data_IF_139413270746
#
_entry.id   IF_139413270746
#
_cell.length_a   1.000
_cell.length_b   1.000
_cell.length_c   1.000
_cell.angle_alpha   90.00
_cell.angle_beta   90.00
_cell.angle_gamma   90.00
#
_symmetry.space_group_name_H-M   'P 1'
#
loop_
_entity.id
_entity.type
_entity.pdbx_description
1 polymer ?
#
# COMPACT_ATOMS: atom_id res chain seq x y z
N UNK A 1 17.84 -31.91 17.62
CA UNK A 1 17.09 -31.32 16.25
C UNK A 1 15.57 -30.84 16.31
N UNK A 2 15.15 -29.93 17.08
CA UNK A 2 14.22 -29.13 16.70
C UNK A 2 13.97 -28.73 15.03
N UNK A 3 13.22 -29.20 14.46
CA UNK A 3 13.08 -28.75 12.98
C UNK A 3 12.41 -27.04 13.46
N UNK A 4 12.93 -26.52 12.70
CA UNK A 4 12.27 -24.91 12.52
C UNK A 4 10.98 -24.95 11.75
N UNK A 5 9.87 -24.89 12.65
CA UNK A 5 8.99 -24.42 12.10
C UNK A 5 8.63 -23.54 11.02
N UNK A 6 8.61 -23.87 9.52
CA UNK A 6 8.87 -22.97 8.36
C UNK A 6 7.80 -21.67 8.77
N UNK A 7 8.16 -20.87 9.45
CA UNK A 7 6.97 -19.52 9.69
C UNK A 7 5.98 -19.13 8.04
N UNK A 8 5.21 -19.37 8.62
CA UNK A 8 4.21 -18.62 7.54
C UNK A 8 3.98 -17.42 7.01
N UNK A 9 4.95 -17.27 6.22
CA UNK A 9 4.91 -15.74 6.15
C UNK A 9 3.76 -15.19 4.74
N UNK A 10 3.16 -14.42 5.17
CA UNK A 10 1.89 -13.86 3.82
C UNK A 10 2.78 -13.11 3.25
N UNK A 11 3.34 -12.68 3.52
CA UNK A 11 4.33 -11.30 2.20
C UNK A 11 5.00 -12.40 1.36
N UNK A 12 5.56 -13.85 1.48
CA UNK A 12 6.23 -14.37 0.71
C UNK A 12 5.42 -15.79 0.10
N UNK A 13 4.32 -15.67 0.82
CA UNK A 13 3.41 -17.43 -0.10
C UNK A 13 2.36 -16.60 -0.60
N UNK A 14 2.13 -17.07 -2.26
CA UNK A 14 0.87 -16.38 -3.17
C UNK A 14 -0.14 -16.90 -2.61
N UNK A 15 -1.45 -16.15 -2.93
CA UNK A 15 -2.09 -16.24 -2.67
C UNK A 15 -3.06 -17.77 -3.26
N UNK A 16 -4.12 -18.76 -2.61
CA UNK A 16 -4.30 -19.84 -2.85
C UNK A 16 -5.24 -19.55 -3.89
N UNK A 17 -5.52 -19.97 -5.12
CA UNK A 17 -6.55 -20.09 -6.41
C UNK A 17 -7.79 -21.02 -5.28
N UNK A 18 -8.84 -20.05 -5.51
CA UNK A 18 -10.11 -20.60 -4.93
C UNK A 18 -11.66 -20.57 -5.36
N UNK A 19 -12.47 -21.34 -5.63
CA UNK A 19 -13.80 -21.15 -5.99
C UNK A 19 -14.27 -20.20 -5.29
N UNK A 20 -14.01 -20.33 -3.88
CA UNK A 20 -14.98 -19.40 -2.59
C UNK A 20 -14.15 -18.13 -2.73
N UNK A 21 -13.56 -17.64 -3.44
CA UNK A 21 -12.64 -16.16 -3.44
C UNK A 21 -13.93 -15.04 -3.34
N UNK A 22 -14.97 -15.33 -4.63
CA UNK A 22 -15.70 -14.60 -4.38
C UNK A 22 -16.59 -14.31 -3.48
N UNK A 23 -16.50 -15.50 -2.55
CA UNK A 23 -17.33 -15.71 -0.80
C UNK A 23 -16.90 -15.00 -0.10
N UNK A 24 -15.16 -14.75 -0.08
CA UNK A 24 -14.63 -14.38 0.64
C UNK A 24 -15.23 -12.90 1.45
N UNK A 25 -14.45 -12.73 2.62
CA UNK A 25 -14.57 -10.95 3.18
C UNK A 25 -13.65 -9.90 1.66
N UNK A 26 -14.53 -8.56 1.01
CA UNK A 26 -14.20 -7.95 0.55
C UNK A 26 -14.06 -7.04 1.03
N UNK A 27 -12.58 -6.53 0.54
CA UNK A 27 -12.98 -4.74 1.44
C UNK A 27 -13.14 -3.88 0.50
N UNK A 28 -12.90 -3.91 -0.91
CA UNK A 28 -13.10 -3.00 -1.58
C UNK A 28 -13.76 -3.58 -3.08
N UNK A 29 -14.61 -2.98 -3.93
CA UNK A 29 -15.07 -3.13 -5.26
C UNK A 29 -14.84 -1.65 -6.24
N UNK A 30 -14.29 -1.86 -7.38
CA UNK A 30 -14.46 -0.74 -8.28
C UNK A 30 -13.99 -1.17 -9.49
N UNK A 31 -14.57 -0.37 -10.02
CA UNK A 31 -14.92 -0.15 -11.24
C UNK A 31 -13.88 0.59 -12.37
N UNK A 32 -13.30 0.20 -13.38
CA UNK A 32 -11.67 0.95 -14.39
C UNK A 32 -12.31 0.17 -15.74
N UNK A 33 -13.00 1.42 -16.10
CA UNK A 33 -13.47 1.73 -17.91
C UNK A 33 -14.66 0.51 -17.60
N UNK A 34 -14.57 -0.76 -18.35
CA UNK A 34 -15.82 -1.89 -18.42
C UNK A 34 -15.26 -2.85 -17.17
N UNK A 35 -14.16 -2.93 -16.69
CA UNK A 35 -13.76 -3.82 -15.83
C UNK A 35 -14.02 -4.06 -14.41
N UNK A 36 -14.81 -4.73 -13.56
CA UNK A 36 -14.80 -4.41 -12.47
C UNK A 36 -13.25 -5.16 -11.31
N UNK A 37 -13.25 -4.93 -10.39
CA UNK A 37 -12.35 -5.73 -9.71
C UNK A 37 -12.82 -5.40 -7.99
N UNK A 38 -12.78 -6.60 -7.80
CA UNK A 38 -12.88 -6.50 -5.76
C UNK A 38 -11.53 -7.00 -5.30
N UNK A 39 -11.47 -6.18 -4.38
CA UNK A 39 -10.35 -7.15 -3.28
C UNK A 39 -10.32 -7.74 -1.71
N UNK A 40 -9.66 -8.42 -1.78
CA UNK A 40 -9.97 -8.95 -0.42
C UNK A 40 -9.10 -9.94 0.22
N UNK A 41 -9.49 -10.32 1.62
CA UNK A 41 -8.36 -11.34 2.48
C UNK A 41 -7.70 -12.58 1.37
N UNK A 42 -6.42 -13.18 2.47
CA UNK A 42 -5.66 -14.18 1.62
C UNK A 42 -4.88 -13.19 0.13
N UNK A 43 -5.11 -12.36 0.49
CA UNK A 43 -4.17 -12.16 -1.23
C UNK A 43 -5.32 -11.75 -2.10
N UNK A 44 -6.56 -12.29 -1.93
CA UNK A 44 -7.42 -12.43 -3.42
C UNK A 44 -7.62 -11.16 -4.01
N UNK A 45 -7.25 -10.73 -5.35
CA UNK A 45 -7.67 -10.05 -6.19
C UNK A 45 -8.80 -10.40 -7.52
N UNK A 46 -9.93 -10.17 -7.23
CA UNK A 46 -10.68 -10.93 -8.11
C UNK A 46 -11.02 -9.71 -9.31
N UNK A 47 -10.97 -10.31 -10.50
CA UNK A 47 -11.45 -8.89 -11.90
C UNK A 47 -12.91 -10.12 -12.61
N UNK A 48 -14.04 -8.76 -13.15
CA UNK A 48 -15.26 -9.23 -14.42
C UNK A 48 -14.96 -8.15 -14.96
N UNK A 49 -15.07 -8.75 -16.26
CA UNK A 49 -15.40 -8.30 -17.65
C UNK A 49 -16.64 -8.24 -17.97
N UNK A 50 -17.98 -8.57 -17.52
CA UNK A 50 -19.03 -8.81 -17.73
C UNK A 50 -20.17 -8.50 -16.47
N UNK A 51 -19.73 -7.08 -16.21
CA UNK A 51 -20.27 -6.56 -15.58
C UNK A 51 -20.89 -6.97 -13.74
N UNK A 52 -19.78 -7.77 -13.51
CA UNK A 52 -20.23 -8.33 -12.16
C UNK A 52 -20.46 -10.09 -12.20
N UNK A 53 -21.30 -10.44 -13.30
CA UNK A 53 -21.85 -11.82 -13.54
C UNK A 53 -20.73 -13.03 -13.45
N UNK A 54 -19.31 -12.95 -13.47
CA UNK A 54 -18.30 -13.87 -13.13
C UNK A 54 -17.24 -13.16 -13.14
N UNK A 55 -16.62 -13.89 -12.00
CA UNK A 55 -15.10 -13.36 -11.35
C UNK A 55 -14.33 -14.27 -11.56
N UNK A 56 -12.78 -13.78 -11.69
CA UNK A 56 -11.89 -14.56 -12.45
C UNK A 56 -11.00 -13.77 -11.15
N UNK A 57 -9.95 -14.94 -10.60
CA UNK A 57 -8.84 -14.86 -9.90
C UNK A 57 -7.34 -14.23 -10.01
N UNK A 58 -7.14 -13.06 -9.87
CA UNK A 58 -5.80 -12.70 -10.29
C UNK A 58 -4.56 -14.18 -10.23
N UNK A 59 -3.42 -13.56 -10.36
CA UNK A 59 -2.03 -14.31 -9.90
C UNK A 59 -1.69 -13.05 -8.68
N UNK A 60 -1.48 -13.63 -7.66
CA UNK A 60 -0.68 -12.60 -6.35
C UNK A 60 0.19 -13.36 -5.55
N UNK A 61 1.22 -12.81 -5.53
CA UNK A 61 2.42 -13.11 -5.55
C UNK A 61 2.66 -12.96 -3.77
N UNK A 62 1.46 -12.66 -2.85
CA UNK A 62 1.38 -12.74 -1.16
C UNK A 62 -0.12 -12.82 -1.09
N UNK A 63 -0.27 -13.46 0.37
CA UNK A 63 -1.43 -13.99 0.88
C UNK A 63 -1.70 -12.56 2.09
N UNK A 64 -1.04 -11.65 2.02
CA UNK A 64 -1.37 -10.70 2.82
C UNK A 64 -3.22 -10.08 2.47
N UNK A 65 -4.15 -9.52 3.49
CA UNK A 65 -5.47 -8.86 2.62
C UNK A 65 -4.89 -7.74 1.49
N UNK A 66 -5.59 -7.84 1.03
CA UNK A 66 -5.58 -6.74 -0.30
C UNK A 66 -6.99 -5.90 0.15
N UNK A 67 -6.42 -3.93 0.40
CA UNK A 67 -7.71 -3.47 0.79
C UNK A 67 -7.86 -2.56 -0.33
N UNK A 68 -7.02 -2.23 -0.91
CA UNK A 68 -7.49 -1.28 -2.08
C UNK A 68 -6.58 -1.53 -3.73
N UNK A 69 -7.38 -1.32 -4.24
CA UNK A 69 -6.51 -0.76 -6.16
C UNK A 69 -7.05 0.10 -6.69
N UNK A 70 -6.29 0.39 -7.72
CA UNK A 70 -6.07 1.85 -8.19
C UNK A 70 -5.53 1.14 -10.15
N UNK A 71 -6.25 1.70 -11.12
CA UNK A 71 -5.64 1.45 -12.17
C UNK A 71 -5.67 3.39 -13.29
N UNK A 72 -4.49 3.72 -13.25
CA UNK A 72 -4.48 4.50 -14.28
C UNK A 72 -5.07 4.57 -15.62
N UNK A 73 -4.44 3.64 -16.25
CA UNK A 73 -4.33 3.05 -17.58
C UNK A 73 -5.16 1.64 -17.30
N UNK A 74 -5.81 1.02 -18.37
CA UNK A 74 -6.40 -0.39 -18.49
C UNK A 74 -5.77 -1.40 -18.59
N UNK A 75 -4.30 -1.30 -18.73
CA UNK A 75 -3.06 -2.49 -18.16
C UNK A 75 -2.16 -2.23 -17.07
N UNK A 76 -2.17 -0.71 -16.62
CA UNK A 76 -1.28 -0.24 -15.35
C UNK A 76 -2.10 -0.21 -14.01
N UNK A 77 -2.15 -1.14 -12.95
CA UNK A 77 -2.60 -1.14 -11.64
C UNK A 77 -1.83 -1.27 -10.84
N UNK A 78 -1.97 -1.01 -9.29
CA UNK A 78 -1.44 -0.71 -8.35
C UNK A 78 -2.43 -1.35 -6.80
N UNK A 79 -2.34 -1.85 -5.92
CA UNK A 79 -2.60 -2.44 -5.26
C UNK A 79 -1.61 -2.31 -3.88
N UNK A 80 -2.89 -2.34 -2.41
CA UNK A 80 -2.33 -1.96 -1.15
C UNK A 80 -3.25 -2.95 -0.35
N UNK A 81 -2.44 -3.09 0.77
CA UNK A 81 -3.15 -3.69 1.87
C UNK A 81 -2.26 -4.15 3.08
N UNK A 82 -2.62 -4.69 4.30
CA UNK A 82 -1.51 -5.49 5.21
C UNK A 82 -0.19 -5.83 4.87
N UNK A 83 0.16 -5.42 5.94
CA UNK A 83 1.54 -6.22 6.06
C UNK A 83 2.40 -5.02 5.08
N UNK A 84 1.92 -3.09 5.01
CA UNK A 84 2.56 -2.17 4.13
C UNK A 84 2.94 -2.78 3.02
N UNK A 85 2.16 -3.66 2.28
CA UNK A 85 2.19 -4.06 0.85
C UNK A 85 1.73 -3.76 -0.32
N UNK A 86 2.75 -3.21 -1.49
CA UNK A 86 2.28 -2.50 -2.52
C UNK A 86 2.39 -3.57 -3.88
N UNK A 87 1.60 -3.41 -4.40
CA UNK A 87 1.59 -4.57 -6.03
C UNK A 87 1.36 -4.17 -7.28
N UNK A 88 2.01 -4.50 -7.81
CA UNK A 88 1.61 -3.55 -9.25
C UNK A 88 1.60 -4.63 -10.40
N UNK A 89 0.48 -4.46 -11.11
CA UNK A 89 0.13 -5.11 -12.75
C UNK A 89 0.69 -4.35 -13.60
N UNK A 90 0.82 -5.02 -15.07
CA UNK A 90 0.90 -4.48 -15.67
C UNK A 90 0.09 -5.15 -17.05
N UNK A 91 -0.71 -6.05 -17.06
CA UNK A 91 -1.84 -6.61 -17.53
C UNK A 91 -3.14 -6.91 -17.15
N UNK A 92 -3.51 -5.49 -17.07
CA UNK A 92 -4.80 -4.99 -16.18
C UNK A 92 -5.29 -6.12 -15.05
N UNK A 93 -4.47 -6.62 -14.29
CA UNK A 93 -4.80 -6.98 -13.21
C UNK A 93 -5.12 -8.25 -13.50
N UNK A 94 -4.38 -9.05 -14.17
CA UNK A 94 -4.23 -10.38 -14.22
C UNK A 94 -3.15 -10.84 -13.38
N UNK A 95 -1.89 -10.66 -13.60
CA UNK A 95 -0.79 -11.04 -12.28
C UNK A 95 -0.13 -9.45 -11.93
N UNK A 96 0.39 -9.98 -10.74
CA UNK A 96 0.79 -8.65 -10.04
C UNK A 96 2.40 -9.40 -9.72
N UNK A 97 3.16 -8.41 -9.26
CA UNK A 97 4.02 -8.55 -8.58
C UNK A 97 4.29 -7.51 -7.11
N UNK A 98 4.93 -7.73 -6.41
CA UNK A 98 5.49 -7.04 -4.77
C UNK A 98 6.68 -5.61 -5.59
N UNK A 99 5.83 -4.63 -5.09
CA UNK A 99 7.11 -3.58 -5.14
C UNK A 99 7.84 -3.02 -4.18
N UNK A 100 6.69 -3.41 -2.99
CA UNK A 100 6.95 -2.94 -1.78
C UNK A 100 6.78 -3.64 -0.60
N UNK A 101 6.87 -3.41 0.64
CA UNK A 101 6.62 -3.57 1.83
C UNK A 101 6.58 -3.36 3.54
N UNK A 102 6.00 -3.81 4.26
CA UNK A 102 6.10 -2.96 5.53
C UNK A 102 7.71 -3.34 6.24
N UNK A 103 8.10 -3.96 5.51
CA UNK A 103 9.86 -4.10 5.90
C UNK A 103 10.46 -3.07 5.23
N UNK A 104 10.28 -2.92 4.09
CA UNK A 104 11.17 -1.51 3.25
C UNK A 104 10.76 -0.18 4.06
N UNK A 105 9.73 -0.36 4.02
CA UNK A 105 8.81 1.03 4.79
C UNK A 105 9.73 1.26 5.99
N UNK A 106 9.81 0.89 7.11
CA UNK A 106 10.84 0.34 8.44
C UNK A 106 11.84 1.14 7.67
N UNK A 107 12.67 0.32 6.86
CA UNK A 107 14.07 0.28 6.81
C UNK A 107 14.77 1.47 6.05
N UNK A 108 13.64 1.62 4.81
CA UNK A 108 13.78 3.17 4.24
C UNK A 108 13.95 4.46 4.71
N UNK A 109 12.41 4.44 5.68
CA UNK A 109 12.31 5.44 6.49
C UNK A 109 12.83 6.07 7.44
N UNK A 110 13.73 4.83 8.26
CA UNK A 110 14.74 5.12 9.19
C UNK A 110 15.93 5.78 8.62
N UNK A 111 16.39 5.24 7.45
CA UNK A 111 17.37 5.60 7.01
C UNK A 111 17.56 7.50 6.80
N UNK A 112 16.39 7.67 5.60
CA UNK A 112 15.75 8.85 5.17
C UNK A 112 15.60 9.84 6.34
N UNK A 113 14.65 9.71 7.61
CA UNK A 113 14.87 10.66 8.90
C UNK A 113 15.94 10.55 9.37
N UNK A 114 16.88 9.85 9.65
CA UNK A 114 18.15 10.09 9.95
C UNK A 114 19.13 11.11 9.25
N UNK A 115 18.63 11.23 8.23
CA UNK A 115 19.66 11.40 6.81
C UNK A 115 18.94 13.31 7.31
N UNK A 116 17.92 12.90 6.78
CA UNK A 116 17.22 14.49 7.16
C UNK A 116 17.64 15.16 8.88
N UNK A 117 17.69 14.49 9.92
CA UNK A 117 17.95 14.40 11.49
C UNK A 117 19.46 15.21 10.95
N UNK A 118 20.39 14.39 10.72
CA UNK A 118 21.73 14.77 11.08
C UNK A 118 22.00 16.26 9.73
N UNK A 119 21.48 16.69 8.74
CA UNK A 119 21.57 17.79 7.42
C UNK A 119 20.80 18.74 8.39
N UNK A 120 19.51 18.55 9.59
CA UNK A 120 18.98 19.76 9.95
C UNK A 120 18.73 19.12 11.52
N UNK A 121 20.14 19.54 12.44
CA UNK A 121 20.19 19.25 13.59
C UNK A 121 19.17 20.22 14.65
N UNK A 122 18.91 21.14 14.17
CA UNK A 122 17.41 22.29 15.02
C UNK A 122 16.53 21.79 14.81
N UNK A 123 16.28 20.96 13.92
CA UNK A 123 14.92 20.25 13.43
C UNK A 123 14.49 19.82 14.43
N UNK A 124 13.48 20.18 15.28
CA UNK A 124 12.58 19.10 16.38
C UNK A 124 12.23 18.08 16.42
N UNK A 125 11.35 18.02 14.78
CA UNK A 125 10.30 17.31 14.45
C UNK A 125 10.99 16.04 13.68
N UNK A 126 12.41 16.26 13.23
CA UNK A 126 12.68 14.75 12.58
C UNK A 126 13.40 13.27 13.83
N UNK A 127 13.82 14.19 15.08
CA UNK A 127 14.04 13.36 15.95
C UNK A 127 12.97 11.83 16.30
N UNK A 128 11.61 12.52 16.64
CA UNK A 128 10.18 12.28 16.57
C UNK A 128 10.25 11.03 15.57
N UNK A 129 10.54 11.40 14.36
CA UNK A 129 10.35 10.62 12.56
C UNK A 129 11.12 9.25 12.98
N UNK A 130 12.57 9.56 13.25
CA UNK A 130 13.44 8.57 13.81
C UNK A 130 13.29 7.75 14.44
N UNK A 131 12.09 7.91 15.64
CA UNK A 131 11.65 6.91 17.04
C UNK A 131 10.42 6.72 16.43
N UNK A 132 9.71 6.78 15.59
CA UNK A 132 8.70 6.33 14.62
C UNK A 132 9.19 5.24 13.44
N UNK A 133 9.63 5.54 13.12
CA UNK A 133 10.83 4.36 11.97
C UNK A 133 11.61 2.91 12.84
N UNK A 134 12.47 3.54 13.89
CA UNK A 134 12.94 2.88 14.98
C UNK A 134 11.40 1.68 15.54
N UNK A 135 10.67 2.38 16.08
CA UNK A 135 9.68 1.50 16.11
C UNK A 135 8.92 0.59 15.07
N UNK A 136 8.72 1.11 14.25
CA UNK A 136 8.86 0.35 12.99
C UNK A 136 9.41 -0.87 12.42
N UNK A 137 10.22 -0.26 12.48
CA UNK A 137 11.35 -1.80 12.40
C UNK A 137 11.37 -2.41 13.25
N UNK A 138 11.02 -2.42 14.41
CA UNK A 138 10.93 -3.10 15.72
C UNK A 138 9.62 -4.25 15.64
N UNK A 139 8.80 -3.92 14.85
CA UNK A 139 7.70 -4.36 14.42
C UNK A 139 7.59 -5.03 13.78
N UNK A 140 8.31 -4.88 12.98
CA UNK A 140 8.39 -5.96 11.12
C UNK A 140 7.31 -4.87 10.17
N UNK A 141 6.61 -5.79 9.22
CA UNK A 141 5.31 -5.60 8.40
C UNK A 141 4.29 -5.76 9.15
N UNK A 142 3.83 -4.95 10.22
CA UNK A 142 2.42 -4.78 10.38
C UNK A 142 1.90 -3.99 10.28
N UNK A 143 1.99 -2.99 9.85
CA UNK A 143 1.06 -1.68 9.53
C UNK A 143 0.23 -1.99 8.09
N UNK A 144 -0.84 -1.70 7.98
CA UNK A 144 -1.76 -1.79 7.06
C UNK A 144 -1.64 -0.41 5.52
N UNK A 145 -1.18 -0.28 4.48
CA UNK A 145 -1.81 0.68 3.97
C UNK A 145 -3.49 0.34 3.33
N UNK A 146 -4.00 1.40 3.31
CA UNK A 146 -5.49 1.38 3.35
C UNK A 146 -6.44 2.03 1.45
N UNK A 147 -5.20 3.12 1.60
CA UNK A 147 -5.74 3.64 -0.01
C UNK A 147 -4.11 3.69 -0.93
N UNK A 148 -4.52 3.26 -2.14
CA UNK A 148 -3.59 3.53 -3.29
C UNK A 148 -4.38 4.72 -4.25
N UNK A 149 -3.60 5.87 -4.98
CA UNK A 149 -4.07 6.59 -6.25
C UNK A 149 -2.70 7.07 -6.94
N UNK A 150 -3.33 6.67 -8.52
CA UNK A 150 -2.20 7.33 -8.94
C UNK A 150 -3.14 7.94 -9.69
N UNK A 151 -2.36 9.46 -10.49
CA UNK A 151 -2.85 10.78 -11.19
C UNK A 151 -2.22 10.13 -12.76
N UNK A 152 -1.35 9.51 -12.58
CA UNK A 152 -0.57 9.05 -14.13
C UNK A 152 0.08 7.92 -13.86
N UNK A 153 0.46 6.90 -15.02
CA UNK A 153 1.78 5.67 -14.68
C UNK A 153 2.79 5.88 -13.65
N UNK A 154 3.00 7.23 -13.52
CA UNK A 154 4.11 7.22 -13.23
C UNK A 154 4.11 7.75 -11.57
N UNK A 155 2.75 9.06 -11.32
CA UNK A 155 3.06 9.21 -10.09
C UNK A 155 1.74 9.15 -9.54
N UNK A 156 2.08 8.19 -8.03
CA UNK A 156 0.87 8.29 -6.99
C UNK A 156 1.27 8.08 -5.54
N UNK A 157 0.17 7.59 -4.74
CA UNK A 157 0.67 7.86 -3.28
C UNK A 157 -0.28 6.63 -2.55
N UNK A 158 0.45 5.98 -1.58
CA UNK A 158 0.09 5.01 -1.32
C UNK A 158 -0.07 5.90 0.28
N UNK A 159 -1.15 5.35 1.25
CA UNK A 159 -1.79 5.88 2.69
C UNK A 159 -2.05 4.98 3.55
N UNK A 160 -2.10 4.99 4.90
CA UNK A 160 -2.05 3.93 5.58
C UNK A 160 -2.51 4.10 7.16
N UNK A 161 -2.03 3.27 7.98
CA UNK A 161 -2.02 2.86 9.65
C UNK A 161 -0.93 4.22 10.01
N UNK A 162 -0.81 4.77 10.98
CA UNK A 162 0.10 5.60 11.84
C UNK A 162 0.94 6.54 10.72
N UNK A 163 0.13 7.14 10.32
CA UNK A 163 0.25 8.53 9.39
C UNK A 163 1.53 7.57 8.15
N UNK A 164 1.31 6.64 8.04
CA UNK A 164 2.32 6.28 6.68
C UNK A 164 1.45 6.88 5.36
N UNK A 165 2.16 7.70 4.79
CA UNK A 165 2.18 8.35 3.37
C UNK A 165 3.30 8.37 2.85
N UNK A 166 3.00 7.77 1.00
CA UNK A 166 3.99 7.18 0.40
C UNK A 166 3.82 8.09 -1.00
N UNK A 167 5.05 8.42 -1.66
CA UNK A 167 4.70 8.82 -2.64
C UNK A 167 5.59 8.50 -3.85
N UNK A 168 5.05 7.86 -5.01
CA UNK A 168 6.11 7.83 -6.37
C UNK A 168 5.69 8.71 -7.31
N UNK A 169 6.81 8.78 -8.06
CA UNK A 169 7.15 9.71 -9.58
C UNK A 169 7.97 9.01 -10.31
N UNK A 170 7.86 7.52 -10.39
CA UNK A 170 8.73 6.60 -11.17
C UNK A 170 7.99 5.13 -11.31
N UNK A 171 6.59 5.52 -10.92
CA UNK A 171 5.71 3.92 -10.93
C UNK A 171 5.58 3.24 -9.44
N UNK A 172 6.14 3.31 -9.00
CA UNK A 172 6.41 2.59 -7.78
C UNK A 172 7.25 1.78 -7.57
N UNK A 173 9.05 2.08 -8.10
CA UNK A 173 9.87 1.47 -8.34
C UNK A 173 10.78 2.23 -7.56
N UNK A 174 10.57 3.40 -6.84
CA UNK A 174 10.92 3.83 -5.66
C UNK A 174 9.79 4.50 -4.79
N UNK A 175 9.49 4.36 -3.48
CA UNK A 175 8.55 5.37 -2.84
C UNK A 175 9.10 6.06 -1.40
N UNK A 176 8.99 7.61 -1.87
CA UNK A 176 9.60 8.36 -1.04
C UNK A 176 8.23 8.69 0.37
N UNK A 177 9.07 8.83 1.30
CA UNK A 177 8.27 8.86 2.52
C UNK A 177 7.90 10.34 2.58
N UNK A 178 6.61 10.94 3.40
CA UNK A 178 5.91 12.03 2.88
C UNK A 178 5.59 12.88 4.55
N UNK A 179 5.97 11.96 5.73
CA UNK A 179 5.09 12.20 6.69
C UNK A 179 5.87 13.37 7.85
N UNK A 180 6.79 13.68 7.36
CA UNK A 180 7.55 15.06 7.65
C UNK A 180 6.45 16.35 6.94
N UNK A 181 6.05 16.08 5.96
CA UNK A 181 5.42 17.29 5.06
C UNK A 181 3.82 17.58 5.65
N UNK A 182 3.09 16.59 6.61
CA UNK A 182 2.21 16.63 6.99
C UNK A 182 2.08 16.95 8.36
N UNK A 183 1.08 17.42 9.09
CA UNK A 183 0.93 17.94 10.96
C UNK A 183 0.02 16.70 11.16
N UNK A 184 0.66 15.93 11.32
CA UNK A 184 0.04 14.55 12.44
C UNK A 184 1.43 14.29 13.16
N UNK A 185 1.34 14.95 14.14
CA UNK A 185 2.61 14.65 15.33
C UNK A 185 2.09 13.50 16.05
N UNK A 186 0.66 13.29 16.00
CA UNK A 186 0.31 11.88 16.58
C UNK A 186 0.28 11.13 15.72
N UNK A 187 0.80 10.54 15.12
CA UNK A 187 1.34 9.66 13.95
C UNK A 187 -0.22 8.51 13.63
N UNK A 188 -1.18 9.79 13.23
CA UNK A 188 -2.96 9.27 13.15
C UNK A 188 -3.14 8.78 12.14
N UNK A 189 -3.84 7.92 12.09
CA UNK A 189 -4.06 6.71 11.02
C UNK A 189 -4.78 7.67 9.61
N UNK A 190 -4.15 7.74 8.18
CA UNK A 190 -4.77 8.40 7.31
C UNK A 190 -5.54 7.56 6.46
N UNK A 191 -6.68 7.59 6.20
CA UNK A 191 -7.81 6.65 5.58
C UNK A 191 -7.93 7.11 3.73
N UNK A 192 -7.88 8.63 3.45
CA UNK A 192 -8.08 8.78 2.05
C UNK A 192 -7.37 10.11 1.64
N UNK A 193 -7.52 10.35 0.36
CA UNK A 193 -6.87 11.84 0.42
C UNK A 193 -7.46 12.07 -1.42
N UNK A 194 -7.80 13.42 -1.53
CA UNK A 194 -8.21 13.96 -2.53
C UNK A 194 -7.43 15.35 -3.15
N UNK A 195 -6.74 15.23 -4.20
CA UNK A 195 -5.98 16.16 -5.10
C UNK A 195 -6.89 17.36 -5.67
N UNK A 196 -6.11 18.34 -4.71
CA UNK A 196 -6.53 19.48 -5.24
C UNK A 196 -6.50 20.05 -6.77
N UNK A 197 -7.66 20.44 -7.37
CA UNK A 197 -7.06 20.62 -8.93
C UNK A 197 -6.22 21.94 -9.22
N UNK A 198 -5.39 21.93 -10.01
CA UNK A 198 -4.46 23.29 -10.54
C UNK A 198 -3.85 23.95 -9.21
N UNK A 199 -3.78 23.39 -7.65
CA UNK A 199 -2.76 23.78 -6.60
C UNK A 199 -1.60 22.53 -6.62
N UNK A 200 -1.67 21.58 -6.89
CA UNK A 200 0.01 20.59 -6.60
C UNK A 200 -0.40 20.33 -4.88
N UNK A 201 -1.24 20.36 -4.37
CA UNK A 201 -1.78 20.31 -3.06
C UNK A 201 -3.06 18.56 -3.25
N UNK A 202 -3.33 18.45 -2.01
CA UNK A 202 -4.13 17.34 -1.57
C UNK A 202 -4.40 17.34 -0.18
N UNK A 203 -5.96 17.59 0.12
CA UNK A 203 -6.52 16.91 1.22
C UNK A 203 -6.59 15.63 1.43
N UNK A 204 -6.24 15.17 3.14
CA UNK A 204 -6.31 13.89 3.80
C UNK A 204 -7.09 13.69 4.67
N UNK A 205 -7.77 12.67 4.43
CA UNK A 205 -8.55 12.98 5.92
C UNK A 205 -8.07 11.54 6.42
N UNK A 206 -8.82 11.93 8.02
CA UNK A 206 -7.55 10.22 8.95
C UNK A 206 -8.63 10.97 10.27
N UNK A 207 -7.93 10.21 10.99
CA UNK A 207 -8.66 9.91 12.35
C UNK A 207 -8.79 10.93 12.92
N UNK A 208 -8.54 12.20 13.08
CA UNK A 208 -8.64 13.32 13.71
C UNK A 208 -9.71 14.51 13.12
N UNK A 209 -9.92 14.02 11.86
CA UNK A 209 -10.24 15.27 10.90
C UNK A 209 -9.66 15.47 9.44
#
# INVERSE_FOLDING_TARGET
NAASATRYDVLELPAVPSELASKSLIYSVKKFGDRYFATGQHGHILYSNDAGDSWQQAQVPVSSAILDVDFPTPELGWAVGHEGVILHSSDGGKTWVKQYDGLRYGAEGLAYYQALAAAEPDNEKYPLLVEEMEFAVSQGADKPLFRVAFSDPNHGYALGAYGMILETNDGGQTWRHLLEKVENDAFKHVFDFAPLPQSGKFFISGEAG
#
